data_IF_575597361428
#
_entry.id   IF_575597361428
#
_cell.length_a   1.000
_cell.length_b   1.000
_cell.length_c   1.000
_cell.angle_alpha   90.00
_cell.angle_beta   90.00
_cell.angle_gamma   90.00
#
_symmetry.space_group_name_H-M   'P 1'
#
loop_
_entity.id
_entity.type
_entity.pdbx_description
1 polymer ?
#
# COMPACT_ATOMS: atom_id res chain seq x y z
N UNK A 1 16.88 -4.31 6.89
CA UNK A 1 16.47 -2.74 6.31
C UNK A 1 14.84 -2.54 6.12
N UNK A 2 14.60 -1.41 5.90
CA UNK A 2 13.39 -0.97 6.02
C UNK A 2 12.28 -1.46 4.57
N UNK A 3 11.02 -1.48 4.55
CA UNK A 3 9.99 -1.91 3.62
C UNK A 3 9.22 -1.24 3.70
N UNK A 4 7.93 -0.84 2.22
CA UNK A 4 6.98 -0.59 2.42
C UNK A 4 6.45 -1.73 1.30
N UNK A 5 5.31 -2.14 2.40
CA UNK A 5 4.33 -2.80 1.67
C UNK A 5 2.96 -2.28 1.64
N UNK A 6 2.54 -3.29 0.20
CA UNK A 6 0.99 -3.36 0.10
C UNK A 6 0.48 -4.62 0.40
N UNK A 7 -0.34 -5.08 1.74
CA UNK A 7 -1.36 -5.75 2.21
C UNK A 7 -2.94 -6.28 1.20
N UNK A 8 -3.14 -6.96 0.34
CA UNK A 8 -4.20 -7.09 -0.63
C UNK A 8 -4.99 -7.93 0.24
N UNK A 9 -6.07 -7.47 0.71
CA UNK A 9 -7.11 -8.01 2.14
C UNK A 9 -7.72 -8.86 1.30
N UNK A 10 -8.89 -7.93 -0.03
CA UNK A 10 -9.59 -8.95 -0.92
C UNK A 10 -9.38 -7.38 -2.35
N UNK A 11 -10.27 -8.22 -2.97
CA UNK A 11 -10.38 -7.40 -4.30
C UNK A 11 -10.44 -5.78 -4.50
N UNK A 12 -10.92 -5.66 -3.28
CA UNK A 12 -12.03 -4.17 -2.47
C UNK A 12 -10.80 -3.11 -1.82
N UNK A 13 -10.00 -3.75 -0.94
CA UNK A 13 -9.83 -3.49 -0.07
C UNK A 13 -8.11 -3.61 -0.06
N UNK A 14 -6.92 -2.49 0.37
CA UNK A 14 -6.08 -2.58 0.53
C UNK A 14 -5.09 -2.51 2.17
N UNK A 15 -4.25 -2.85 2.38
CA UNK A 15 -3.23 -1.99 3.65
C UNK A 15 -2.21 -1.67 3.36
N UNK A 16 -1.71 -0.38 4.18
CA UNK A 16 -0.48 0.17 3.31
C UNK A 16 0.29 -0.70 5.17
N UNK A 17 1.62 -1.01 4.63
CA UNK A 17 2.50 -1.36 5.85
C UNK A 17 3.77 -0.81 5.49
N UNK A 18 4.81 -0.29 6.64
CA UNK A 18 6.21 0.34 7.37
C UNK A 18 6.80 -0.93 8.11
N UNK A 19 7.40 -2.03 7.29
CA UNK A 19 8.50 -2.83 8.45
C UNK A 19 7.19 -3.97 8.68
N UNK A 20 6.38 -3.67 8.69
CA UNK A 20 4.93 -4.97 9.24
C UNK A 20 4.12 -4.25 10.00
N UNK A 21 4.35 -2.89 10.49
CA UNK A 21 3.84 -1.85 10.93
C UNK A 21 2.52 -1.15 10.13
N UNK A 22 0.98 -1.31 10.66
CA UNK A 22 0.13 -0.83 9.68
C UNK A 22 0.17 1.18 9.51
N UNK A 23 -0.14 1.50 8.44
CA UNK A 23 -0.10 2.98 8.35
C UNK A 23 -1.43 4.06 8.21
N UNK A 24 -2.05 2.83 7.09
CA UNK A 24 -3.39 3.33 6.66
C UNK A 24 -4.15 2.02 5.98
N UNK A 25 -4.72 2.70 5.09
CA UNK A 25 -5.81 1.34 4.09
C UNK A 25 -6.84 2.71 3.13
N UNK A 26 -7.06 1.77 2.15
CA UNK A 26 -7.98 2.20 1.11
C UNK A 26 -8.96 1.37 0.55
N UNK A 27 -10.02 1.38 0.26
CA UNK A 27 -11.50 0.73 0.23
C UNK A 27 -11.85 1.15 -0.94
N UNK A 28 -12.59 0.08 -1.81
CA UNK A 28 -13.50 0.80 -2.83
C UNK A 28 -14.51 1.29 -2.55
N UNK A 29 -15.36 1.08 -1.78
CA UNK A 29 -16.86 2.13 -1.69
C UNK A 29 -16.52 3.02 -0.63
N UNK A 30 -15.46 3.46 -0.25
CA UNK A 30 -15.06 4.71 0.64
C UNK A 30 -14.24 5.71 -0.32
N UNK A 31 -13.18 5.16 -0.99
CA UNK A 31 -12.40 5.91 -1.36
C UNK A 31 -12.56 5.68 -3.35
N UNK A 32 -13.14 4.42 -3.53
CA UNK A 32 -13.35 4.68 -4.88
C UNK A 32 -11.74 4.13 -5.39
N UNK A 33 -12.22 3.07 -6.92
CA UNK A 33 -10.99 2.64 -7.63
C UNK A 33 -9.74 3.76 -7.33
N UNK A 34 -10.15 4.81 -7.86
CA UNK A 34 -8.56 6.11 -8.39
C UNK A 34 -8.44 6.42 -6.93
N UNK A 35 -9.29 6.39 -5.83
CA UNK A 35 -8.26 6.65 -4.40
C UNK A 35 -7.75 5.32 -3.91
N UNK A 36 -7.58 3.97 -4.21
CA UNK A 36 -6.41 2.67 -3.80
C UNK A 36 -5.54 3.11 -4.77
N UNK A 37 -5.65 3.21 -6.21
CA UNK A 37 -4.67 3.44 -7.13
C UNK A 37 -3.77 4.86 -6.71
N UNK A 38 -4.26 5.86 -6.01
CA UNK A 38 -3.43 6.59 -5.83
C UNK A 38 -2.20 6.67 -4.47
N UNK A 39 -2.97 5.58 -3.07
CA UNK A 39 -2.67 4.68 -2.00
C UNK A 39 -1.30 4.29 -2.52
N UNK A 40 -1.49 2.95 -3.62
CA UNK A 40 -0.71 1.87 -4.30
C UNK A 40 0.75 3.24 -4.61
N UNK A 41 0.45 4.10 -5.69
CA UNK A 41 1.37 4.71 -6.69
C UNK A 41 1.82 5.36 -5.68
N UNK A 42 1.12 6.04 -4.32
CA UNK A 42 1.97 7.00 -3.32
C UNK A 42 3.13 6.17 -2.65
N UNK A 43 2.45 4.83 -2.04
CA UNK A 43 3.46 3.65 -1.42
C UNK A 43 4.54 3.85 -2.09
N UNK A 44 4.27 3.06 -3.39
CA UNK A 44 5.25 2.68 -4.26
C UNK A 44 6.52 3.81 -4.30
N UNK A 45 6.12 5.48 -4.88
CA UNK A 45 6.70 6.14 -5.24
C UNK A 45 7.69 6.58 -3.97
N UNK A 46 6.77 6.55 -2.13
CA UNK A 46 7.85 7.09 -1.17
C UNK A 46 9.08 6.12 -1.48
N UNK A 47 8.80 4.64 -1.48
CA UNK A 47 9.71 3.71 -1.22
C UNK A 47 10.88 3.39 -2.13
N UNK A 48 10.35 3.95 -4.16
CA UNK A 48 11.09 4.53 -4.59
C UNK A 48 12.05 5.86 -4.04
N UNK A 49 12.13 6.50 -3.38
CA UNK A 49 12.11 8.12 -3.20
C UNK A 49 13.45 8.05 -1.93
N UNK A 50 13.26 6.75 -0.89
CA UNK A 50 13.61 6.44 -0.38
C UNK A 50 14.97 5.26 0.10
N UNK A 51 14.61 4.48 -1.28
CA UNK A 51 15.80 3.55 -1.41
C UNK A 51 15.53 2.67 -0.84
N UNK A 52 14.12 2.59 -0.46
CA UNK A 52 13.54 1.19 0.36
C UNK A 52 13.09 0.03 -0.41
N UNK A 53 12.90 -0.93 0.07
CA UNK A 53 12.30 -2.10 -0.69
C UNK A 53 10.67 -1.81 -0.67
N UNK A 54 9.96 -2.40 -1.69
CA UNK A 54 8.83 -2.33 -1.94
C UNK A 54 8.05 -3.96 -2.60
N UNK A 55 7.15 -4.48 -1.16
CA UNK A 55 6.61 -5.68 -1.55
C UNK A 55 4.86 -5.50 -1.92
N UNK A 56 4.09 -6.59 -2.77
CA UNK A 56 2.53 -6.43 -2.61
C UNK A 56 2.62 -7.64 -1.73
N UNK A 57 1.53 -8.11 -0.98
CA UNK A 57 1.38 -9.42 -0.63
C UNK A 57 0.34 -9.58 -0.99
N UNK A 58 -0.60 -10.38 -1.33
CA UNK A 58 -1.26 -11.30 -1.68
C UNK A 58 -1.71 -11.92 -1.21
N UNK A 59 -3.52 -12.35 -0.29
CA UNK A 59 -3.56 -13.47 0.45
C UNK A 59 -4.31 -14.15 -0.01
#
# INVERSE_FOLDING_TARGET
MSKIQIKEIDEEHIEVLVDGEWVCSADHDEDGWAGMEKVEALAESIAKKLGIEFERICL
#
